data_IF_660231560311
#
_entry.id   IF_660231560311
#
_cell.length_a   1.000
_cell.length_b   1.000
_cell.length_c   1.000
_cell.angle_alpha   90.00
_cell.angle_beta   90.00
_cell.angle_gamma   90.00
#
_symmetry.space_group_name_H-M   'P 1'
#
loop_
_entity.id
_entity.type
_entity.pdbx_description
1 polymer ?
#
# COMPACT_ATOMS: atom_id res chain seq x y z
N UNK A 1 7.47 -19.18 -14.57
CA UNK A 1 7.13 -19.74 -13.32
C UNK A 1 7.71 -18.63 -12.41
N UNK A 2 6.73 -18.53 -11.51
CA UNK A 2 7.05 -16.81 -10.48
C UNK A 2 7.91 -17.12 -9.70
N UNK A 3 9.21 -16.70 -9.48
CA UNK A 3 9.99 -16.77 -8.22
C UNK A 3 9.71 -15.51 -7.10
N UNK A 4 9.65 -15.97 -5.87
CA UNK A 4 10.15 -14.93 -5.32
C UNK A 4 11.64 -15.12 -4.41
N UNK A 5 11.92 -13.71 -3.96
CA UNK A 5 13.16 -13.20 -4.07
C UNK A 5 13.07 -12.05 -2.80
N UNK A 6 14.10 -12.38 -1.47
CA UNK A 6 14.30 -11.50 -0.81
C UNK A 6 15.49 -10.47 -1.23
N UNK A 7 14.83 -9.27 -0.51
CA UNK A 7 15.50 -7.97 -1.09
C UNK A 7 16.48 -6.93 0.01
N UNK A 8 17.62 -7.59 0.71
CA UNK A 8 17.99 -7.22 2.22
C UNK A 8 18.17 -5.93 1.64
N UNK A 9 18.21 -4.72 2.11
CA UNK A 9 18.47 -3.20 2.21
C UNK A 9 17.91 -2.37 3.36
N UNK A 10 19.44 -1.52 3.50
CA UNK A 10 19.60 -0.48 4.57
C UNK A 10 18.97 1.10 4.10
N UNK A 11 18.05 1.29 5.52
CA UNK A 11 18.18 2.37 5.55
C UNK A 11 18.01 3.40 6.85
N UNK A 12 19.23 4.33 6.50
CA UNK A 12 19.63 5.00 8.16
C UNK A 12 19.70 4.56 8.76
N UNK A 13 20.66 3.44 8.95
CA UNK A 13 21.19 2.51 9.81
C UNK A 13 20.16 1.33 10.22
N UNK A 14 19.00 1.07 9.81
CA UNK A 14 17.84 -0.22 9.97
C UNK A 14 18.28 -0.85 8.94
N UNK A 15 18.20 -2.37 9.45
CA UNK A 15 18.08 -3.47 8.60
C UNK A 15 16.93 -3.57 7.69
N UNK A 16 16.27 -3.85 6.59
CA UNK A 16 14.95 -3.68 6.30
C UNK A 16 15.12 -5.39 5.29
N UNK A 17 14.24 -6.13 4.95
CA UNK A 17 13.78 -7.15 4.15
C UNK A 17 12.53 -6.90 3.52
N UNK A 18 13.12 -6.17 1.44
CA UNK A 18 11.73 -6.34 1.14
C UNK A 18 11.48 -7.63 0.38
N UNK A 19 10.69 -8.06 -0.21
CA UNK A 19 10.29 -9.60 -0.96
C UNK A 19 9.86 -9.04 -2.77
N UNK A 20 11.08 -9.45 -3.50
CA UNK A 20 10.37 -9.38 -5.39
C UNK A 20 9.86 -10.24 -5.35
N UNK A 21 8.49 -10.56 -6.09
CA UNK A 21 8.08 -11.34 -6.54
C UNK A 21 7.40 -11.15 -8.22
N UNK A 22 8.26 -12.01 -8.88
CA UNK A 22 8.06 -11.62 -10.43
C UNK A 22 8.60 -13.20 -11.21
N UNK A 23 8.46 -13.22 -12.85
CA UNK A 23 8.97 -14.05 -13.48
C UNK A 23 10.22 -13.76 -14.03
N UNK A 24 11.02 -14.61 -14.03
CA UNK A 24 12.79 -14.49 -14.92
C UNK A 24 12.77 -14.80 -15.76
N UNK A 25 12.14 -13.95 -16.89
CA UNK A 25 12.20 -14.21 -18.46
C UNK A 25 12.82 -12.93 -19.29
N UNK A 26 13.08 -11.88 -17.98
CA UNK A 26 13.95 -10.83 -19.20
C UNK A 26 13.19 -9.42 -19.75
N UNK A 27 11.82 -9.70 -19.08
CA UNK A 27 10.93 -9.10 -19.91
C UNK A 27 10.48 -7.72 -18.70
N UNK A 28 10.77 -6.70 -18.63
CA UNK A 28 10.16 -5.51 -18.06
C UNK A 28 8.97 -5.10 -18.13
N UNK A 29 8.13 -5.27 -16.91
CA UNK A 29 6.94 -5.56 -16.65
C UNK A 29 6.55 -4.46 -15.63
N UNK A 30 5.00 -3.93 -15.65
CA UNK A 30 4.83 -2.97 -14.52
C UNK A 30 4.72 -3.42 -13.26
N UNK A 31 5.28 -2.61 -12.18
CA UNK A 31 5.46 -3.52 -10.71
C UNK A 31 4.03 -2.75 -9.63
N UNK A 32 3.64 -3.90 -9.10
CA UNK A 32 3.18 -3.20 -7.90
C UNK A 32 3.60 -3.20 -6.94
N UNK A 33 4.24 -2.41 -6.04
CA UNK A 33 4.42 -2.36 -4.47
C UNK A 33 3.24 -1.93 -3.84
N UNK A 34 3.65 -3.18 -3.01
CA UNK A 34 2.58 -3.72 -1.86
C UNK A 34 3.31 -3.23 -0.74
N UNK A 35 2.63 -1.84 0.17
CA UNK A 35 3.07 -1.38 1.38
C UNK A 35 2.35 -2.32 2.28
N UNK A 36 2.31 -3.00 3.32
CA UNK A 36 1.75 -3.85 4.21
C UNK A 36 1.03 -3.11 5.24
N UNK A 37 0.41 -4.22 6.03
CA UNK A 37 -0.55 -3.56 7.12
C UNK A 37 0.30 -3.09 8.45
N UNK A 38 -0.38 -3.16 9.55
CA UNK A 38 0.43 -2.44 10.98
C UNK A 38 1.80 -3.96 10.84
N UNK A 39 0.53 -5.23 10.51
CA UNK A 39 2.46 -6.55 10.64
C UNK A 39 3.56 -6.85 9.74
N UNK A 40 3.62 -5.60 9.25
CA UNK A 40 4.76 -5.77 8.27
C UNK A 40 4.68 -6.62 7.54
N UNK A 41 5.84 -7.00 6.67
CA UNK A 41 5.52 -8.26 5.85
C UNK A 41 5.15 -9.38 5.96
N UNK A 42 4.23 -10.13 5.89
CA UNK A 42 3.28 -11.26 5.64
C UNK A 42 3.47 -12.17 4.64
N UNK A 43 2.87 -13.31 5.05
CA UNK A 43 2.18 -14.21 3.74
C UNK A 43 0.95 -13.84 2.94
N UNK A 44 0.25 -12.66 4.26
CA UNK A 44 -1.13 -11.66 3.40
C UNK A 44 -0.79 -11.38 2.03
N UNK A 45 0.48 -10.18 2.05
CA UNK A 45 0.78 -9.46 0.95
C UNK A 45 1.66 -10.13 0.04
N UNK A 46 2.60 -11.18 0.46
CA UNK A 46 2.99 -11.94 -0.20
C UNK A 46 1.77 -12.65 -1.45
N UNK A 47 0.89 -13.22 -0.82
CA UNK A 47 -0.18 -13.73 -1.27
C UNK A 47 -0.69 -12.79 -2.67
N UNK A 48 -0.99 -11.47 -2.33
CA UNK A 48 -1.46 -10.69 -3.07
C UNK A 48 -0.62 -10.57 -4.42
N UNK A 49 0.83 -10.62 -3.94
CA UNK A 49 2.20 -10.27 -4.75
C UNK A 49 1.86 -11.58 -5.84
N UNK A 50 1.79 -12.77 -5.37
CA UNK A 50 1.73 -14.17 -6.49
C UNK A 50 0.22 -13.81 -7.31
N UNK A 51 -0.88 -13.18 -6.54
CA UNK A 51 -2.18 -13.11 -7.75
C UNK A 51 -2.07 -11.72 -8.63
N UNK A 52 -0.71 -11.07 -8.34
CA UNK A 52 -0.82 -9.94 -9.39
C UNK A 52 0.18 -10.50 -10.46
N UNK A 53 1.46 -11.49 -9.78
CA UNK A 53 2.35 -11.77 -10.96
C UNK A 53 1.58 -12.96 -11.89
N UNK A 54 0.56 -13.96 -11.40
CA UNK A 54 -0.40 -14.61 -12.58
C UNK A 54 -0.80 -13.72 -13.42
N UNK A 55 -1.60 -13.07 -12.88
CA UNK A 55 -2.18 -11.52 -13.93
C UNK A 55 -0.64 -10.63 -14.85
N UNK A 56 0.13 -10.92 -14.76
CA UNK A 56 1.40 -10.63 -15.65
C UNK A 56 2.04 -9.05 -15.13
N UNK A 57 1.96 -9.10 -13.89
CA UNK A 57 2.23 -7.88 -13.70
C UNK A 57 3.69 -8.38 -12.64
N UNK A 58 4.94 -7.52 -12.10
CA UNK A 58 5.71 -7.84 -10.75
C UNK A 58 4.68 -7.46 -9.63
N UNK A 59 5.15 -8.06 -8.64
CA UNK A 59 4.69 -7.61 -7.33
C UNK A 59 6.15 -7.28 -6.00
N UNK A 60 6.59 -6.37 -5.76
CA UNK A 60 7.32 -5.66 -4.57
C UNK A 60 6.88 -5.10 -3.30
N UNK A 61 6.60 -6.43 -1.95
CA UNK A 61 6.38 -6.36 -0.98
C UNK A 61 7.19 -5.57 -0.28
N UNK A 62 7.40 -3.88 0.14
CA UNK A 62 7.58 -3.45 0.86
C UNK A 62 7.82 -3.59 2.64
N UNK A 63 9.30 -3.85 2.83
CA UNK A 63 9.56 -3.84 4.28
C UNK A 63 9.69 -2.17 4.87
N UNK A 64 9.22 -1.83 5.63
CA UNK A 64 8.83 -0.37 6.36
C UNK A 64 9.42 -0.34 7.83
N UNK A 65 9.56 -1.70 8.29
CA UNK A 65 9.51 -2.13 9.76
C UNK A 65 11.27 -2.51 10.44
N UNK A 66 11.52 -3.09 9.52
CA UNK A 66 12.54 -3.86 9.43
C UNK A 66 12.69 -5.30 9.65
N UNK A 67 13.82 -6.35 9.30
CA UNK A 67 13.80 -7.45 9.34
C UNK A 67 13.51 -8.12 10.35
N UNK A 68 13.78 -7.32 11.95
CA UNK A 68 13.87 -7.73 13.05
C UNK A 68 12.45 -7.93 13.82
N UNK A 69 11.29 -7.18 12.65
CA UNK A 69 10.06 -7.07 13.24
C UNK A 69 8.82 -8.25 12.40
N UNK A 70 9.69 -8.99 11.53
CA UNK A 70 9.03 -9.89 10.64
C UNK A 70 8.24 -11.49 11.59
N UNK A 71 7.53 -11.56 11.68
CA UNK A 71 7.28 -12.53 12.44
C UNK A 71 6.32 -12.02 14.19
N UNK A 72 7.16 -10.49 14.38
CA UNK A 72 7.31 -10.30 15.61
C UNK A 72 5.37 -9.88 16.09
N UNK A 73 5.42 -10.18 17.50
CA UNK A 73 4.14 -9.66 18.19
C UNK A 73 3.40 -8.66 17.61
N UNK A 74 2.00 -8.60 17.64
CA UNK A 74 1.25 -7.71 17.08
C UNK A 74 1.40 -6.14 17.84
N UNK A 75 1.55 -5.93 19.29
CA UNK A 75 1.75 -4.79 19.86
C UNK A 75 2.94 -4.53 19.45
N UNK A 76 4.36 -5.03 19.18
CA UNK A 76 5.59 -4.42 19.27
C UNK A 76 5.24 -4.18 17.03
N UNK A 77 5.06 -4.81 16.58
CA UNK A 77 4.63 -4.19 15.11
C UNK A 77 3.91 -2.54 15.56
N UNK A 78 2.73 -2.79 16.57
CA UNK A 78 2.27 -1.75 17.07
C UNK A 78 2.66 -0.17 17.39
N UNK A 79 4.07 -0.92 17.64
CA UNK A 79 4.91 0.01 18.36
C UNK A 79 5.85 0.73 17.22
N UNK A 80 5.98 -0.14 16.58
CA UNK A 80 6.92 0.32 15.25
C UNK A 80 6.55 0.97 14.36
N UNK A 81 5.07 0.93 13.86
CA UNK A 81 4.26 1.77 13.25
C UNK A 81 4.02 2.53 13.97
N UNK A 82 3.69 3.26 15.26
CA UNK A 82 3.22 4.77 15.85
C UNK A 82 4.98 4.89 15.73
N UNK A 83 6.01 4.46 15.99
CA UNK A 83 6.84 5.36 15.83
C UNK A 83 7.46 6.11 13.87
N UNK A 84 7.29 5.38 13.57
CA UNK A 84 7.08 5.46 11.99
C UNK A 84 6.00 6.75 11.88
N UNK A 85 4.57 6.86 12.27
CA UNK A 85 3.69 7.51 12.17
C UNK A 85 4.19 8.89 12.79
N UNK A 86 5.15 9.00 13.58
CA UNK A 86 5.21 10.26 14.67
C UNK A 86 6.68 11.18 14.01
N UNK A 87 6.87 10.51 12.86
CA UNK A 87 7.54 11.44 12.18
C UNK A 87 7.70 11.13 10.66
N UNK A 88 6.88 11.94 10.34
CA UNK A 88 6.09 12.09 8.73
C UNK A 88 6.74 12.21 7.28
N UNK A 89 8.17 13.11 7.99
CA UNK A 89 8.87 13.42 7.04
C UNK A 89 10.44 12.25 6.78
N UNK A 90 10.40 11.21 7.91
CA UNK A 90 11.62 10.20 8.13
C UNK A 90 10.73 9.36 7.01
N UNK A 91 9.10 8.93 7.45
CA UNK A 91 8.63 7.72 6.91
C UNK A 91 8.85 8.15 4.84
N UNK A 92 8.66 9.86 5.20
CA UNK A 92 8.86 10.35 3.48
C UNK A 92 9.75 9.52 2.76
N UNK A 93 10.87 9.75 3.66
CA UNK A 93 12.50 9.09 2.67
C UNK A 93 12.20 7.67 2.77
N UNK A 94 12.19 7.02 3.80
CA UNK A 94 11.85 6.19 3.70
C UNK A 94 10.99 5.55 2.39
N UNK A 95 9.84 5.83 2.27
CA UNK A 95 8.41 5.43 1.42
C UNK A 95 9.23 5.51 -0.26
N UNK A 96 10.01 6.97 0.10
CA UNK A 96 11.22 6.94 -1.32
C UNK A 96 12.21 6.34 -1.90
N UNK A 97 12.90 6.06 -0.83
CA UNK A 97 13.81 4.71 -0.61
C UNK A 97 13.34 3.47 -1.22
N UNK A 98 12.33 2.88 -0.65
CA UNK A 98 11.57 1.54 -1.03
C UNK A 98 11.18 1.89 -2.59
N UNK A 99 10.70 3.25 -3.13
CA UNK A 99 10.29 3.52 -4.74
C UNK A 99 11.54 3.08 -5.62
N UNK A 100 12.70 3.90 -4.68
CA UNK A 100 13.51 3.83 -5.81
C UNK A 100 14.21 2.12 -5.86
N UNK A 101 14.24 1.41 -4.80
CA UNK A 101 15.09 0.11 -4.49
C UNK A 101 14.04 -0.91 -5.35
N UNK A 102 12.85 -0.39 -5.98
CA UNK A 102 11.56 -0.93 -6.25
C UNK A 102 12.53 -0.89 -7.71
N UNK A 103 12.50 0.22 -8.33
CA UNK A 103 12.57 0.59 -10.03
C UNK A 103 13.68 -0.14 -10.33
N UNK A 104 14.25 -0.35 -9.01
CA UNK A 104 16.37 -0.79 -9.26
C UNK A 104 16.41 -1.88 -9.97
N UNK A 105 15.23 -2.77 -9.76
CA UNK A 105 15.29 -4.02 -9.35
C UNK A 105 14.78 -4.90 -11.13
N UNK A 106 15.91 -5.68 -11.46
CA UNK A 106 15.65 -6.44 -12.82
C UNK A 106 14.42 -6.90 -13.12
N UNK A 107 13.69 -6.22 -14.62
CA UNK A 107 12.42 -6.57 -14.79
C UNK A 107 11.43 -5.62 -14.31
N UNK A 108 11.54 -4.65 -14.10
CA UNK A 108 10.90 -3.71 -13.59
C UNK A 108 10.86 -2.81 -14.46
N UNK A 109 9.55 -2.42 -14.94
CA UNK A 109 9.60 -1.15 -16.03
C UNK A 109 9.50 0.07 -15.27
N UNK A 110 10.63 0.68 -15.11
CA UNK A 110 10.83 2.18 -13.89
C UNK A 110 9.39 2.82 -14.19
N UNK A 111 8.83 3.49 -15.44
CA UNK A 111 7.90 4.31 -15.44
C UNK A 111 6.18 3.76 -15.32
N UNK A 112 6.47 2.47 -15.02
CA UNK A 112 5.12 1.54 -15.15
C UNK A 112 4.66 1.00 -12.86
N UNK A 113 5.03 2.04 -12.37
CA UNK A 113 4.99 1.42 -11.30
C UNK A 113 3.12 1.92 -10.53
N UNK A 114 3.05 1.28 -9.92
CA UNK A 114 1.61 1.37 -9.00
C UNK A 114 2.26 1.41 -7.22
N UNK A 115 1.73 1.88 -6.77
CA UNK A 115 1.99 1.71 -4.79
C UNK A 115 0.52 1.43 -4.39
N UNK A 116 0.48 0.18 -4.00
CA UNK A 116 -1.35 -0.31 -3.20
C UNK A 116 -0.65 -0.83 -1.80
N UNK A 117 -1.16 0.31 -0.94
CA UNK A 117 -0.86 -0.56 0.61
C UNK A 117 -2.40 -0.80 1.53
N UNK A 118 -1.98 -1.26 2.24
CA UNK A 118 -2.73 -2.18 2.92
C UNK A 118 -2.91 -1.28 4.42
N UNK A 119 -4.54 -0.49 5.05
CA UNK A 119 -4.19 -0.37 6.24
C UNK A 119 -2.94 0.97 7.22
N UNK A 120 -2.12 0.69 7.21
CA UNK A 120 -1.38 1.91 8.26
C UNK A 120 -0.33 2.48 6.50
N UNK A 121 -0.33 0.79 5.58
CA UNK A 121 0.11 1.16 3.82
C UNK A 121 -0.30 1.75 3.02
N UNK A 122 -1.67 1.89 3.40
CA UNK A 122 -2.75 2.48 2.55
C UNK A 122 -2.70 4.44 2.81
N UNK A 123 -2.59 4.65 4.32
CA UNK A 123 -1.50 6.00 4.90
C UNK A 123 -0.67 6.52 3.73
N UNK A 124 0.14 5.44 3.83
CA UNK A 124 1.67 5.01 3.20
C UNK A 124 1.74 5.68 1.43
N UNK A 125 0.58 4.61 1.12
CA UNK A 125 0.73 5.07 -0.03
C UNK A 125 0.13 6.34 -0.61
N UNK A 126 -0.85 6.99 -0.32
CA UNK A 126 -1.27 7.91 0.11
C UNK A 126 -0.67 9.25 -0.19
N UNK A 127 0.35 9.50 1.28
CA UNK A 127 1.81 9.91 1.75
C UNK A 127 2.58 10.16 0.62
N UNK A 128 2.82 8.98 -0.35
CA UNK A 128 4.21 9.24 -1.20
C UNK A 128 3.31 9.67 -2.67
N UNK A 129 2.15 9.64 -3.06
CA UNK A 129 1.37 10.37 -3.77
C UNK A 129 1.50 11.94 -3.21
N UNK A 130 1.01 12.24 -2.17
CA UNK A 130 1.32 13.26 -1.85
C UNK A 130 2.55 14.09 -1.79
N UNK A 131 3.63 13.39 -1.53
CA UNK A 131 4.79 14.32 -1.96
C UNK A 131 4.88 14.79 -3.29
N UNK A 132 4.40 13.88 -4.51
CA UNK A 132 4.68 14.39 -5.90
C UNK A 132 5.16 12.99 -6.61
N UNK A 133 5.67 12.03 -5.70
CA UNK A 133 6.05 11.15 -6.47
C UNK A 133 6.10 10.53 -7.84
N UNK A 134 6.93 10.13 -8.67
CA UNK A 134 6.77 10.01 -10.07
C UNK A 134 6.19 8.51 -10.07
N UNK A 135 5.10 7.97 -9.97
CA UNK A 135 4.04 6.61 -9.59
C UNK A 135 2.87 6.74 -10.46
N UNK A 136 2.21 6.32 -11.18
CA UNK A 136 1.07 6.10 -12.11
C UNK A 136 0.21 6.13 -10.98
N UNK A 137 -0.25 5.23 -10.03
CA UNK A 137 -1.10 5.60 -9.08
C UNK A 137 -0.94 4.69 -7.60
N UNK A 138 -1.40 5.74 -7.20
CA UNK A 138 -1.64 5.30 -5.48
C UNK A 138 -2.89 4.84 -5.06
N UNK A 139 -2.80 3.64 -4.61
CA UNK A 139 -3.89 2.78 -4.28
C UNK A 139 -4.30 2.23 -2.57
N UNK A 140 -5.44 2.69 -1.85
CA UNK A 140 -5.39 2.80 -0.43
C UNK A 140 -6.21 1.88 -0.24
N UNK A 141 -6.06 0.58 0.43
CA UNK A 141 -7.24 -0.27 1.28
C UNK A 141 -7.27 0.08 2.39
N UNK A 142 -8.61 0.15 3.05
CA UNK A 142 -8.63 0.73 4.06
C UNK A 142 -7.58 1.33 5.13
N UNK A 143 -7.21 2.09 4.48
CA UNK A 143 -6.14 3.27 4.46
C UNK A 143 -6.66 4.06 5.74
N UNK A 144 -5.49 4.85 6.54
CA UNK A 144 -6.20 6.05 6.92
C UNK A 144 -5.55 7.15 6.39
N UNK A 145 -6.34 8.53 6.44
CA UNK A 145 -6.74 9.66 5.32
C UNK A 145 -5.87 10.64 6.06
N UNK A 146 -5.86 10.48 7.28
CA UNK A 146 -4.93 11.93 7.78
C UNK A 146 -3.90 12.50 7.68
N UNK A 147 -3.48 13.91 6.63
CA UNK A 147 -2.56 14.34 5.83
C UNK A 147 -1.38 14.22 6.95
N UNK A 148 -0.03 14.34 6.02
CA UNK A 148 1.27 13.94 6.96
C UNK A 148 1.72 15.34 7.55
N UNK A 149 0.81 16.60 6.98
CA UNK A 149 1.37 17.45 8.02
C UNK A 149 3.12 18.30 7.30
N UNK A 150 2.92 17.90 6.22
CA UNK A 150 4.15 18.18 5.62
C UNK A 150 3.22 19.45 4.18
N UNK A 151 4.64 19.85 3.63
CA UNK A 151 4.34 20.56 2.58
C UNK A 151 4.05 19.44 1.47
N UNK A 152 3.03 19.61 0.43
CA UNK A 152 2.32 18.89 -0.54
C UNK A 152 3.49 19.55 -1.94
N UNK A 153 3.32 17.93 -2.75
CA UNK A 153 3.90 17.89 -3.69
C UNK A 153 2.38 18.49 -4.66
N UNK A 154 2.84 18.53 -6.20
CA UNK A 154 2.02 18.08 -7.02
C UNK A 154 1.71 16.65 -7.07
N UNK A 155 0.61 16.21 -6.78
CA UNK A 155 -0.08 14.70 -7.02
C UNK A 155 0.13 14.98 -8.87
N UNK A 156 1.03 13.68 -9.16
CA UNK A 156 1.05 13.20 -10.51
C UNK A 156 -0.20 12.00 -10.54
N UNK A 157 -0.35 10.78 -9.65
CA UNK A 157 -0.34 9.62 -9.67
C UNK A 157 -1.96 9.48 -9.94
N UNK A 158 -2.88 9.13 -10.03
CA UNK A 158 -4.01 8.54 -9.95
C UNK A 158 -4.18 8.26 -8.63
N UNK A 159 -5.01 8.58 -7.83
CA UNK A 159 -5.19 7.84 -6.30
C UNK A 159 -6.80 7.55 -6.36
N UNK A 160 -6.79 6.35 -6.02
CA UNK A 160 -7.71 5.34 -5.64
C UNK A 160 -7.70 4.23 -4.37
N UNK A 161 -9.01 5.28 -3.67
CA UNK A 161 -9.47 4.95 -2.41
C UNK A 161 -10.43 3.64 -1.58
N UNK A 162 -10.03 2.02 -1.77
CA UNK A 162 -11.23 1.67 -0.96
C UNK A 162 -11.22 1.33 0.17
N UNK A 163 -12.96 1.76 0.81
CA UNK A 163 -12.88 2.19 2.21
C UNK A 163 -14.21 1.26 2.41
N UNK A 164 -14.05 0.81 3.87
CA UNK A 164 -14.77 0.65 4.86
C UNK A 164 -16.38 1.43 4.85
N UNK A 165 -17.40 2.09 5.00
CA UNK A 165 -17.68 3.24 5.21
C UNK A 165 -18.04 3.36 7.13
N UNK A 166 -18.14 2.30 7.57
CA UNK A 166 -18.45 1.88 9.01
C UNK A 166 -16.78 1.82 9.62
N UNK A 167 -15.57 2.06 9.26
CA UNK A 167 -14.51 2.04 9.36
C UNK A 167 -14.15 2.97 11.18
N UNK A 168 -14.26 2.73 11.98
CA UNK A 168 -14.03 3.43 13.35
C UNK A 168 -12.35 4.57 13.07
N UNK A 169 -11.51 4.11 12.27
CA UNK A 169 -10.68 4.73 12.22
C UNK A 169 -10.33 5.62 11.92
N UNK A 170 -11.51 5.72 10.50
CA UNK A 170 -11.87 6.89 9.33
C UNK A 170 -13.23 6.90 9.11
N UNK A 171 -13.49 8.18 9.88
CA UNK A 171 -14.72 8.63 9.86
C UNK A 171 -15.30 8.88 8.22
N UNK A 172 -16.49 9.06 8.72
CA UNK A 172 -17.21 9.62 7.10
C UNK A 172 -16.43 11.20 6.45
N UNK A 173 -15.97 12.43 7.73
CA UNK A 173 -15.95 13.46 7.19
C UNK A 173 -14.77 13.70 6.86
N UNK A 174 -13.70 12.51 7.27
CA UNK A 174 -12.44 12.34 6.43
C UNK A 174 -12.30 11.66 4.96
N UNK A 175 -13.24 11.10 4.90
CA UNK A 175 -13.60 10.76 3.31
C UNK A 175 -13.66 11.61 2.73
N UNK A 176 -14.85 12.81 3.19
CA UNK A 176 -15.22 13.84 2.37
C UNK A 176 -13.67 15.00 2.64
N UNK A 177 -13.00 15.02 3.37
CA UNK A 177 -12.08 15.56 3.48
C UNK A 177 -10.68 15.30 2.72
N UNK A 178 -10.79 13.86 2.37
CA UNK A 178 -9.60 13.44 1.35
C UNK A 178 -10.25 13.77 -0.26
N UNK A 179 -11.33 13.43 -0.78
CA UNK A 179 -11.99 13.98 -1.76
C UNK A 179 -11.79 15.58 -2.22
N UNK A 180 -12.14 15.87 -1.02
CA UNK A 180 -12.16 17.89 -1.43
C UNK A 180 -10.41 18.06 -1.54
N UNK A 181 -9.57 17.69 -0.68
CA UNK A 181 -7.78 17.42 -1.11
C UNK A 181 -7.21 17.01 -2.27
N UNK A 182 -8.19 16.10 -2.39
CA UNK A 182 -7.49 15.86 -4.20
C UNK A 182 -8.28 16.59 -4.95
N UNK A 183 -9.28 17.12 -5.69
CA UNK A 183 -10.00 17.80 -6.16
C UNK A 183 -9.23 19.12 -5.94
N UNK A 184 -8.79 19.76 -5.17
CA UNK A 184 -7.81 20.94 -5.23
C UNK A 184 -6.51 20.54 -5.70
N UNK A 185 -5.71 19.41 -5.55
CA UNK A 185 -4.50 19.34 -5.88
C UNK A 185 -4.64 18.77 -7.48
N UNK A 186 -6.30 18.75 -8.17
CA UNK A 186 -6.26 18.43 -9.45
C UNK A 186 -5.73 16.76 -9.71
N UNK A 187 -6.11 16.19 -8.81
CA UNK A 187 -5.68 14.63 -9.24
C UNK A 187 -6.61 13.97 -9.64
N UNK A 188 -6.13 13.02 -10.71
CA UNK A 188 -7.53 11.85 -11.11
C UNK A 188 -7.77 10.96 -9.98
N UNK A 189 -8.56 10.89 -8.97
CA UNK A 189 -9.07 10.10 -8.32
C UNK A 189 -10.89 9.67 -8.53
N UNK A 190 -10.88 8.14 -7.20
CA UNK A 190 -11.41 7.66 -6.71
C UNK A 190 -11.69 7.29 -5.61
N UNK A 191 -13.04 6.90 -5.22
CA UNK A 191 -13.37 6.59 -3.56
C UNK A 191 -14.24 5.79 -3.52
N UNK A 192 -14.53 4.81 -3.29
CA UNK A 192 -15.15 3.06 -3.24
C UNK A 192 -15.24 3.28 -1.77
N UNK A 193 -16.80 3.68 -1.57
CA UNK A 193 -17.23 3.42 -0.14
C UNK A 193 -17.52 2.10 -0.13
N UNK A 194 -17.72 0.93 0.88
CA UNK A 194 -18.40 0.03 1.23
C UNK A 194 -19.54 -0.04 2.07
N UNK A 195 -21.01 0.26 2.06
CA UNK A 195 -21.62 0.53 3.23
C UNK A 195 -21.83 -0.68 4.18
N UNK A 196 -21.65 -0.68 5.34
CA UNK A 196 -21.84 -2.27 6.36
C UNK A 196 -20.64 -2.64 6.53
N UNK A 197 -19.13 -2.05 6.26
CA UNK A 197 -17.91 -2.51 6.09
C UNK A 197 -17.31 -2.05 6.86
N UNK A 198 -16.01 -2.53 8.18
CA UNK A 198 -15.58 -1.88 8.88
C UNK A 198 -13.95 -1.93 8.28
N UNK A 199 -12.99 -1.65 9.36
CA UNK A 199 -11.56 -1.79 8.60
C UNK A 199 -11.15 -3.15 8.77
N UNK A 200 -10.30 -3.12 7.86
CA UNK A 200 -9.25 -4.69 7.30
C UNK A 200 -10.07 -5.85 6.99
N UNK A 201 -10.81 -4.94 6.23
CA UNK A 201 -12.36 -6.05 5.15
C UNK A 201 -11.37 -6.82 3.93
N UNK A 202 -10.23 -6.15 3.83
CA UNK A 202 -9.31 -7.36 2.51
C UNK A 202 -8.63 -8.44 3.45
N UNK A 203 -8.59 -8.38 4.77
CA UNK A 203 -8.07 -9.00 5.72
C UNK A 203 -8.46 -10.85 6.13
N UNK A 204 -8.76 -11.65 6.12
CA UNK A 204 -9.09 -13.54 5.99
C UNK A 204 -9.48 -13.43 7.80
N UNK A 205 -8.17 -12.97 8.36
CA UNK A 205 -7.96 -13.37 9.46
C UNK A 205 -7.87 -12.09 10.24
N UNK A 206 -8.91 -10.96 9.44
CA UNK A 206 -8.90 -9.17 10.59
C UNK A 206 -10.24 -9.98 11.82
N UNK A 207 -10.90 -11.33 11.35
CA UNK A 207 -11.91 -11.36 12.36
C UNK A 207 -12.11 -11.62 13.76
N UNK A 208 -10.56 -12.49 13.60
CA UNK A 208 -9.99 -13.41 14.50
C UNK A 208 -9.04 -12.22 15.61
N UNK A 209 -9.09 -10.92 15.45
CA UNK A 209 -8.77 -9.98 16.61
C UNK A 209 -9.36 -9.43 17.18
N UNK A 210 -10.52 -9.55 17.06
CA UNK A 210 -11.58 -8.89 18.36
C UNK A 210 -11.23 -7.93 18.15
N UNK A 211 -11.06 -7.06 17.19
CA UNK A 211 -11.12 -5.68 17.51
C UNK A 211 -12.27 -4.69 16.74
N UNK A 212 -13.33 -3.89 17.65
CA UNK A 212 -14.79 -3.77 17.38
C UNK A 212 -14.39 -2.86 15.74
N UNK A 213 -15.21 -3.19 15.08
CA UNK A 213 -15.22 -2.57 13.25
C UNK A 213 -13.53 -2.93 12.85
N UNK A 214 -13.19 -3.99 13.57
CA UNK A 214 -12.48 -4.78 12.56
C UNK A 214 -12.32 -5.71 12.05
N UNK A 215 -13.09 -6.49 10.48
CA UNK A 215 -13.51 -7.25 9.93
C UNK A 215 -13.38 -7.87 8.74
N UNK A 216 -12.83 -9.04 8.27
CA UNK A 216 -13.18 -9.71 6.90
C UNK A 216 -14.84 -9.19 6.56
N UNK A 217 -14.84 -8.78 5.20
CA UNK A 217 -15.44 -8.65 4.52
C UNK A 217 -15.33 -9.08 3.05
N UNK A 218 -15.58 -10.46 2.19
CA UNK A 218 -15.47 -11.42 1.63
C UNK A 218 -16.15 -10.21 0.01
N UNK A 219 -17.48 -9.95 -0.06
CA UNK A 219 -17.45 -8.94 -1.11
C UNK A 219 -16.94 -7.65 -1.30
N UNK A 220 -16.76 -7.25 -0.16
CA UNK A 220 -16.01 -5.80 -0.21
C UNK A 220 -14.63 -5.99 -0.79
N UNK A 221 -14.02 -7.13 -0.36
CA UNK A 221 -12.73 -7.53 -0.67
C UNK A 221 -12.82 -7.88 -2.10
N UNK A 222 -13.28 -8.70 -2.17
CA UNK A 222 -13.68 -9.00 -4.29
C UNK A 222 -13.81 -7.55 -5.04
N UNK A 223 -14.65 -7.06 -4.37
CA UNK A 223 -15.09 -5.59 -5.07
C UNK A 223 -13.64 -4.64 -5.33
N UNK A 224 -13.42 -4.62 -4.34
CA UNK A 224 -11.98 -3.75 -4.06
C UNK A 224 -10.95 -4.09 -4.96
N UNK A 225 -10.69 -5.75 -4.82
CA UNK A 225 -9.99 -6.56 -6.21
C UNK A 225 -10.34 -6.43 -7.24
N UNK A 226 -11.27 -6.95 -7.78
CA UNK A 226 -11.55 -6.39 -8.99
C UNK A 226 -11.53 -4.97 -9.64
N UNK A 227 -12.02 -3.81 -9.30
CA UNK A 227 -11.87 -2.26 -9.24
C UNK A 227 -10.05 -2.17 -9.06
N UNK A 228 -9.40 -2.58 -8.21
CA UNK A 228 -7.75 -2.57 -8.57
C UNK A 228 -7.30 -3.22 -10.12
N UNK A 229 -7.65 -4.47 -9.93
CA UNK A 229 -7.32 -4.87 -11.60
C UNK A 229 -7.75 -4.36 -12.45
N UNK A 230 -9.20 -3.87 -12.64
CA UNK A 230 -9.19 -2.68 -13.61
C UNK A 230 -8.38 -1.74 -13.74
N UNK A 231 -8.19 -0.95 -12.76
CA UNK A 231 -7.22 0.23 -12.64
C UNK A 231 -6.12 0.13 -13.51
N UNK A 232 -5.52 -1.17 -13.29
CA UNK A 232 -3.63 -2.01 -13.76
C UNK A 232 -4.33 -1.85 -14.84
N UNK A 233 -5.64 -2.39 -15.33
CA UNK A 233 -5.55 -2.79 -16.84
C UNK A 233 -6.06 -1.50 -17.87
N UNK A 234 -6.62 -0.46 -17.29
CA UNK A 234 -6.18 0.71 -17.52
C UNK A 234 -5.55 1.62 -17.63
N UNK A 235 -4.48 1.47 -17.27
CA UNK A 235 -2.53 2.38 -16.87
C UNK A 235 -2.18 1.29 -17.94
N UNK A 236 -2.27 -0.65 -17.94
CA UNK A 236 -1.01 -0.77 -18.53
C UNK A 236 -1.53 -1.51 -19.63
N UNK A 237 -3.00 -2.51 -19.73
CA UNK A 237 -3.48 -2.97 -21.08
C UNK A 237 -3.38 -2.36 -22.16
#
# INVERSE_FOLDING_TARGET
>A
MSKERAIPHEFEGENLESAFIGRRDGQARPTVILIPTVMGVTDLEKGFGRQLVELGYNAFVADLFGKEFHGAPRDVCFGEMTRLRSDRAALRRRLQHVLELARSQDGVAENQIVVAGYCFGGQCALDLARSGADIAAAVSFHGLFDPPGLPPGKIKAKVVAFHGWDDPMVPPEAVVALGKELTEAGSDWQIHAYGNVGHGFTNPHASSLQIEGVAYNALAAERSWTSFINLLEELFG
#
